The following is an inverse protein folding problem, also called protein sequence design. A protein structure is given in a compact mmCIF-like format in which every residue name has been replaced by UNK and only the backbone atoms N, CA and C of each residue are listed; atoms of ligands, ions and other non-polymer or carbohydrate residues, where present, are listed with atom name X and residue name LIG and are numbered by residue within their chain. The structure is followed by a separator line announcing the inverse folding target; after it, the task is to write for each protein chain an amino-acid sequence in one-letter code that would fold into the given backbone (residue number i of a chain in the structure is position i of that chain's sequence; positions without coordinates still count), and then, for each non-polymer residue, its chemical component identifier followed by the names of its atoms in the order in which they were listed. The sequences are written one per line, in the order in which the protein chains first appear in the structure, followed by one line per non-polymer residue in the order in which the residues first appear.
data_IF_541458693185
#
_entry.id   IF_541458693185
#
_cell.length_a   1.000
_cell.length_b   1.000
_cell.length_c   1.000
_cell.angle_alpha   90.00
_cell.angle_beta   90.00
_cell.angle_gamma   90.00
#
_symmetry.space_group_name_H-M   'P 1'
#
loop_
_entity.id
_entity.type
_entity.pdbx_description
1 polymer ?
#
# COMPACT_ATOMS: atom_id res chain seq x y z
N UNK A 1 -50.87 -22.07 -9.83
CA UNK A 1 -49.70 -22.72 -8.66
C UNK A 1 -48.10 -21.95 -9.51
N UNK A 2 -48.00 -21.04 -8.48
CA UNK A 2 -46.48 -20.37 -9.04
C UNK A 2 -45.15 -21.30 -8.33
N UNK A 3 -44.27 -21.52 -8.76
CA UNK A 3 -43.18 -21.91 -8.27
C UNK A 3 -42.49 -20.94 -8.10
N UNK A 4 -42.17 -20.72 -6.45
CA UNK A 4 -40.71 -19.86 -5.73
C UNK A 4 -39.78 -20.33 -6.31
N UNK A 5 -39.43 -19.44 -7.65
CA UNK A 5 -37.56 -19.13 -6.99
C UNK A 5 -37.54 -18.88 -5.79
N UNK A 6 -36.13 -19.28 -5.15
CA UNK A 6 -35.31 -19.00 -4.03
C UNK A 6 -34.72 -18.16 -4.23
N UNK A 7 -34.56 -17.07 -3.68
CA UNK A 7 -33.42 -16.09 -4.02
C UNK A 7 -32.05 -16.58 -3.28
N UNK A 8 -30.95 -16.72 -4.34
CA UNK A 8 -29.81 -17.12 -4.14
C UNK A 8 -29.34 -15.64 -3.78
N UNK A 9 -29.38 -15.47 -1.89
CA UNK A 9 -28.70 -14.46 -1.51
C UNK A 9 -26.88 -14.55 -1.59
N UNK A 10 -26.55 -13.30 -3.21
CA UNK A 10 -25.18 -13.65 -2.42
C UNK A 10 -24.72 -13.04 -1.62
N UNK A 11 -23.56 -13.46 -1.18
CA UNK A 11 -22.78 -13.18 0.15
C UNK A 11 -21.98 -12.23 -0.31
N UNK A 12 -22.27 -10.97 -0.53
CA UNK A 12 -21.80 -9.99 -0.98
C UNK A 12 -21.20 -9.15 0.39
N UNK A 13 -20.04 -8.73 0.81
CA UNK A 13 -19.14 -8.04 1.80
C UNK A 13 -18.67 -9.18 2.90
N UNK A 14 -17.19 -9.09 2.60
CA UNK A 14 -16.86 -9.33 4.10
C UNK A 14 -15.08 -10.25 3.61
N UNK A 15 -14.45 -8.90 3.14
CA UNK A 15 -13.06 -9.56 2.46
C UNK A 15 -12.02 -9.55 4.07
N UNK A 16 -11.53 -10.08 4.90
CA UNK A 16 -10.14 -10.34 5.77
C UNK A 16 -10.18 -11.66 6.54
N UNK A 17 -9.17 -11.78 6.78
CA UNK A 17 -8.26 -12.99 7.11
C UNK A 17 -8.37 -13.07 8.74
N UNK A 18 -8.82 -12.20 8.92
CA UNK A 18 -8.98 -11.89 10.62
C UNK A 18 -10.01 -11.52 10.85
N UNK A 19 -11.26 -12.48 11.04
CA UNK A 19 -12.64 -12.53 11.50
C UNK A 19 -12.46 -12.36 12.99
N UNK A 20 -13.07 -11.72 14.19
CA UNK A 20 -13.32 -11.97 15.34
C UNK A 20 -14.09 -13.32 15.59
N UNK A 21 -14.73 -13.54 14.33
CA UNK A 21 -15.98 -14.52 14.40
C UNK A 21 -15.45 -15.57 13.94
N UNK A 22 -16.08 -17.05 14.34
CA UNK A 22 -15.39 -18.55 14.33
C UNK A 22 -15.57 -18.84 12.70
N UNK A 23 -16.19 -17.96 12.16
CA UNK A 23 -17.31 -18.18 10.52
C UNK A 23 -16.04 -18.75 9.52
N UNK A 24 -16.71 -18.89 8.26
CA UNK A 24 -15.83 -19.53 7.19
C UNK A 24 -14.67 -18.52 6.86
N UNK A 25 -13.34 -18.83 5.90
CA UNK A 25 -12.38 -18.30 5.50
C UNK A 25 -13.10 -17.84 4.29
N UNK A 26 -12.73 -16.88 3.09
CA UNK A 26 -12.98 -17.05 1.61
C UNK A 26 -11.39 -17.28 1.48
N UNK A 27 -11.10 -18.39 0.83
CA UNK A 27 -10.62 -18.77 -0.45
C UNK A 27 -10.62 -19.00 -1.38
N UNK A 28 -9.87 -18.17 -2.57
CA UNK A 28 -9.60 -17.33 -3.70
C UNK A 28 -8.15 -18.52 -4.42
N UNK A 29 -8.77 -19.88 -5.63
CA UNK A 29 -8.04 -20.28 -5.57
C UNK A 29 -7.96 -19.72 -7.62
N UNK A 30 -6.68 -19.71 -8.14
CA UNK A 30 -6.52 -19.58 -9.32
C UNK A 30 -6.25 -20.95 -10.21
N UNK A 31 -7.28 -21.39 -10.84
CA UNK A 31 -7.40 -22.39 -11.97
C UNK A 31 -6.38 -22.48 -13.07
N UNK A 32 -6.20 -23.35 -13.92
CA UNK A 32 -5.06 -23.28 -14.62
C UNK A 32 -5.18 -22.51 -15.91
N UNK A 33 -6.59 -22.42 -16.37
CA UNK A 33 -6.92 -21.61 -17.13
C UNK A 33 -7.88 -20.16 -17.30
N UNK A 34 -6.96 -19.43 -15.49
CA UNK A 34 -7.27 -17.50 -15.99
C UNK A 34 -8.27 -18.04 -15.08
N UNK A 35 -9.62 -19.04 -15.26
CA UNK A 35 -10.61 -18.25 -13.75
C UNK A 35 -9.84 -18.93 -12.27
N UNK A 36 -11.00 -17.42 -11.83
CA UNK A 36 -10.90 -17.55 -10.26
C UNK A 36 -11.88 -18.24 -9.45
N UNK A 37 -11.54 -19.24 -9.26
CA UNK A 37 -12.62 -20.13 -8.08
C UNK A 37 -12.62 -19.76 -6.55
N UNK A 38 -13.79 -19.33 -5.95
CA UNK A 38 -13.95 -18.73 -4.86
C UNK A 38 -14.59 -19.49 -4.01
N UNK A 39 -14.01 -20.44 -2.81
CA UNK A 39 -14.49 -21.65 -1.93
C UNK A 39 -14.66 -20.75 -0.12
N UNK A 40 -15.49 -21.23 0.14
CA UNK A 40 -15.49 -21.31 1.58
C UNK A 40 -14.85 -22.07 2.19
N UNK A 41 -13.71 -21.81 3.12
CA UNK A 41 -13.07 -22.76 4.35
C UNK A 41 -13.45 -22.74 5.75
N UNK A 42 -13.65 -23.87 6.80
CA UNK A 42 -13.16 -23.04 7.70
C UNK A 42 -12.01 -23.50 8.10
N UNK A 43 -11.28 -22.41 8.68
CA UNK A 43 -10.18 -22.69 9.20
C UNK A 43 -9.98 -23.48 10.84
N UNK A 44 -8.80 -24.57 11.12
CA UNK A 44 -9.09 -25.27 12.15
C UNK A 44 -8.22 -24.42 13.30
N UNK A 45 -8.73 -24.42 14.87
CA UNK A 45 -8.11 -23.97 15.79
C UNK A 45 -6.57 -23.59 15.86
N UNK A 46 -5.62 -24.65 15.02
CA UNK A 46 -3.93 -24.32 15.71
C UNK A 46 -3.88 -23.46 13.98
N UNK A 47 -4.33 -23.26 12.81
CA UNK A 47 -4.25 -22.50 11.95
C UNK A 47 -4.62 -21.06 12.38
N UNK A 48 -5.75 -20.92 13.24
CA UNK A 48 -6.03 -19.43 13.36
C UNK A 48 -5.37 -18.90 14.96
N UNK A 49 -4.64 -19.87 15.46
CA UNK A 49 -3.36 -19.84 16.39
C UNK A 49 -2.38 -19.27 15.64
N UNK A 50 -1.51 -19.62 14.98
CA UNK A 50 -0.64 -19.46 14.24
C UNK A 50 -0.66 -17.82 13.55
N UNK A 51 -2.08 -17.44 13.21
CA UNK A 51 -2.48 -16.49 12.36
C UNK A 51 -2.26 -15.37 13.58
N UNK A 52 -2.71 -15.35 14.64
CA UNK A 52 -2.67 -14.71 15.81
C UNK A 52 -1.13 -14.46 15.85
N UNK A 53 -0.56 -15.39 16.35
CA UNK A 53 0.86 -15.77 16.76
C UNK A 53 2.26 -14.77 15.60
N UNK A 54 1.44 -14.77 14.48
CA UNK A 54 1.84 -13.90 13.42
C UNK A 54 1.61 -12.38 13.59
N UNK A 55 0.77 -12.24 13.45
CA UNK A 55 -0.01 -10.69 13.89
C UNK A 55 0.56 -10.14 15.11
N UNK A 56 0.76 -10.60 16.06
CA UNK A 56 1.08 -10.28 17.36
C UNK A 56 3.06 -10.23 16.95
N UNK A 57 3.76 -10.73 16.53
CA UNK A 57 4.89 -10.68 16.35
C UNK A 57 5.15 -9.28 15.15
N UNK A 58 4.55 -9.46 14.09
CA UNK A 58 3.93 -8.30 13.20
C UNK A 58 4.29 -7.11 13.96
N UNK A 59 3.34 -6.92 14.64
CA UNK A 59 2.80 -5.78 15.71
C UNK A 59 4.02 -5.28 16.56
N UNK A 60 4.77 -6.59 17.44
CA UNK A 60 5.98 -6.45 18.50
C UNK A 60 7.13 -5.61 17.58
N UNK A 61 7.01 -6.38 16.25
CA UNK A 61 8.07 -5.91 15.27
C UNK A 61 8.08 -4.20 15.05
N UNK A 62 7.12 -4.10 14.44
CA UNK A 62 6.14 -2.29 14.39
C UNK A 62 6.86 -1.83 15.57
N UNK A 63 6.27 -2.18 16.96
CA UNK A 63 6.33 -0.99 17.88
C UNK A 63 7.84 -0.74 18.46
N UNK A 64 8.64 -2.14 18.04
CA UNK A 64 10.38 -1.59 17.98
C UNK A 64 11.27 -0.58 17.38
N UNK A 65 10.42 -0.71 15.76
CA UNK A 65 11.07 0.35 14.92
C UNK A 65 10.25 1.49 15.73
N UNK A 66 9.27 1.85 15.50
CA UNK A 66 8.50 3.11 16.25
C UNK A 66 9.27 3.58 17.39
N UNK A 67 9.76 2.66 18.33
CA UNK A 67 10.52 3.03 19.64
C UNK A 67 11.58 3.76 18.85
N UNK A 68 12.47 2.61 18.02
CA UNK A 68 13.75 3.36 17.95
C UNK A 68 13.75 4.81 16.66
N UNK A 69 12.87 4.91 15.84
CA UNK A 69 12.56 6.15 15.11
C UNK A 69 12.44 7.50 16.24
N UNK A 70 11.83 7.24 17.36
CA UNK A 70 12.02 8.10 18.42
C UNK A 70 13.29 8.76 18.95
N UNK A 71 13.67 7.22 18.97
CA UNK A 71 15.19 7.20 20.10
C UNK A 71 15.80 7.77 19.43
N UNK A 72 16.50 7.54 18.55
CA UNK A 72 17.79 7.70 17.49
C UNK A 72 17.45 9.03 15.85
N UNK A 73 16.55 8.73 15.61
CA UNK A 73 16.49 8.99 14.12
C UNK A 73 15.71 10.15 14.48
N UNK A 74 15.16 10.75 15.61
CA UNK A 74 15.01 12.40 15.77
C UNK A 74 13.38 12.13 14.60
N UNK A 75 12.62 11.73 14.68
CA UNK A 75 11.09 11.56 13.93
C UNK A 75 10.15 12.15 15.17
N UNK A 76 9.46 13.08 15.17
CA UNK A 76 8.20 13.68 16.61
C UNK A 76 7.11 12.57 16.37
N UNK A 77 7.24 11.11 16.50
CA UNK A 77 6.53 10.45 15.98
C UNK A 77 5.74 10.21 17.45
N UNK A 78 4.36 10.41 17.63
CA UNK A 78 2.95 10.21 18.95
C UNK A 78 3.83 8.60 20.01
N UNK A 79 3.50 8.74 20.60
CA UNK A 79 3.47 7.54 22.24
C UNK A 79 3.12 6.39 21.38
N UNK A 80 1.74 6.04 20.27
CA UNK A 80 1.67 5.32 20.24
C UNK A 80 0.74 5.62 18.33
N UNK A 81 2.19 5.78 18.25
CA UNK A 81 2.11 5.83 16.05
C UNK A 81 1.48 4.84 16.01
N UNK A 82 0.53 4.90 14.80
CA UNK A 82 0.04 4.27 13.63
C UNK A 82 1.20 4.50 12.46
N UNK A 83 0.54 3.36 11.08
CA UNK A 83 1.67 3.55 9.61
C UNK A 83 1.69 4.99 9.29
N UNK A 84 -0.08 5.66 9.55
CA UNK A 84 0.61 7.29 8.70
C UNK A 84 1.11 8.09 9.45
N UNK A 85 0.81 8.09 11.17
CA UNK A 85 1.88 9.03 11.67
C UNK A 85 3.64 8.56 10.64
N UNK A 86 4.11 7.51 10.90
CA UNK A 86 5.40 7.39 10.54
C UNK A 86 5.24 7.81 9.01
N UNK A 87 4.34 7.64 7.79
CA UNK A 87 4.21 8.26 6.36
C UNK A 87 4.45 9.99 6.75
N UNK A 88 3.37 10.21 7.77
CA UNK A 88 3.44 11.90 7.80
C UNK A 88 4.79 12.11 8.24
N UNK A 89 5.70 12.01 9.01
CA UNK A 89 6.79 12.17 9.39
C UNK A 89 8.11 11.73 8.04
N UNK A 90 7.87 10.58 7.44
CA UNK A 90 8.73 10.93 6.25
C UNK A 90 8.73 11.87 4.78
N UNK A 91 7.13 11.84 4.98
CA UNK A 91 6.78 13.52 3.76
C UNK A 91 7.54 14.81 4.56
N UNK A 92 7.04 15.24 5.44
CA UNK A 92 7.66 15.94 6.54
C UNK A 92 9.37 16.20 6.37
N UNK A 93 10.00 15.03 6.69
CA UNK A 93 11.53 15.06 6.08
C UNK A 93 11.80 15.72 4.63
N UNK A 94 11.22 14.47 3.53
CA UNK A 94 11.39 15.38 2.61
C UNK A 94 10.73 16.31 1.62
N UNK A 95 10.30 17.28 3.07
CA UNK A 95 9.85 18.54 2.29
C UNK A 95 8.38 18.62 2.06
N UNK A 96 7.52 18.06 2.34
CA UNK A 96 6.35 17.61 1.73
C UNK A 96 5.46 17.95 3.12
N UNK A 97 4.26 18.50 2.58
CA UNK A 97 2.72 18.82 4.02
C UNK A 97 2.25 17.49 3.72
N UNK A 98 1.27 17.01 4.49
CA UNK A 98 0.54 15.40 3.82
C UNK A 98 -0.59 16.54 5.35
N UNK A 99 -2.00 16.41 4.29
CA UNK A 99 -3.37 17.26 5.35
C UNK A 99 -3.75 15.90 5.49
N UNK A 100 -4.91 16.31 6.51
CA UNK A 100 -6.14 15.47 7.35
C UNK A 100 -6.57 14.63 6.24
N UNK A 101 -7.12 15.38 5.42
CA UNK A 101 -7.54 14.59 4.12
C UNK A 101 -7.05 13.29 3.21
N UNK A 102 -5.41 13.47 3.22
CA UNK A 102 -4.46 12.17 2.95
C UNK A 102 -3.80 13.26 1.84
N UNK A 103 -4.38 14.45 1.27
CA UNK A 103 -3.45 15.42 0.04
C UNK A 103 -1.82 15.32 0.62
N UNK A 104 -1.14 15.44 -0.60
CA UNK A 104 0.51 15.56 -0.36
C UNK A 104 1.07 17.02 -0.87
N UNK A 105 1.10 17.81 -0.39
CA UNK A 105 1.95 19.33 -1.25
C UNK A 105 3.06 19.62 -1.19
N UNK A 106 3.27 20.09 -1.93
CA UNK A 106 5.04 20.53 -1.66
C UNK A 106 5.12 21.42 -0.40
N UNK A 107 5.77 21.65 0.22
CA UNK A 107 6.35 22.55 1.09
C UNK A 107 6.90 23.90 0.12
N UNK A 108 6.19 24.87 -0.15
CA UNK A 108 7.03 26.28 -0.59
C UNK A 108 7.64 26.91 0.62
N UNK A 109 9.12 26.65 0.09
CA UNK A 109 9.78 27.37 1.18
C UNK A 109 9.84 28.59 1.46
N UNK A 110 9.15 29.06 1.98
CA UNK A 110 8.81 30.27 2.39
C UNK A 110 9.66 31.70 3.03
N UNK A 111 10.98 31.17 3.01
CA UNK A 111 12.16 31.59 3.46
C UNK A 111 12.96 32.75 2.12
N UNK A 112 11.99 33.24 1.61
CA UNK A 112 12.33 34.18 0.72
C UNK A 112 11.20 35.37 0.43
N UNK A 113 9.99 35.35 0.91
CA UNK A 113 8.82 35.86 1.38
C UNK A 113 8.65 37.07 2.25
N UNK A 114 10.03 37.39 3.15
CA UNK A 114 9.89 38.44 3.92
C UNK A 114 10.03 39.88 3.86
N UNK A 115 10.67 40.16 2.78
CA UNK A 115 11.10 41.54 2.52
C UNK A 115 10.48 41.79 1.10
N UNK A 116 9.37 42.88 1.41
CA UNK A 116 9.50 43.80 0.00
C UNK A 116 8.07 43.44 -0.47
N UNK A 117 6.56 44.28 -0.37
CA UNK A 117 5.58 45.11 -1.11
C UNK A 117 5.10 44.18 -2.40
N UNK A 118 3.42 43.59 -2.11
CA UNK A 118 2.94 44.43 -3.45
C UNK A 118 3.16 44.01 -4.79
N UNK A 119 1.75 43.56 -5.21
CA UNK A 119 1.37 42.38 -6.53
C UNK A 119 1.07 41.22 -6.73
N UNK A 120 0.10 40.78 -6.78
CA UNK A 120 -1.45 41.05 -7.79
C UNK A 120 -0.90 39.52 -9.14
N UNK A 121 -2.24 39.51 -9.05
CA UNK A 121 -2.37 38.72 -9.85
C UNK A 121 -2.45 37.03 -9.59
N UNK A 122 -3.52 35.84 -9.80
CA UNK A 122 -4.72 36.06 -11.20
C UNK A 122 -5.38 34.84 -10.83
N UNK A 123 -6.62 34.87 -10.96
CA UNK A 123 -7.52 33.25 -11.06
C UNK A 123 -6.97 32.92 -12.14
N UNK A 124 -6.52 31.78 -12.57
CA UNK A 124 -6.77 30.85 -13.75
C UNK A 124 -6.33 29.28 -12.79
N UNK A 125 -6.07 28.25 -13.64
CA UNK A 125 -8.04 27.62 -13.60
C UNK A 125 -7.68 26.23 -13.46
N UNK A 126 -8.78 25.45 -13.09
CA UNK A 126 -9.11 24.75 -12.81
C UNK A 126 -8.10 23.17 -13.68
N UNK A 127 -7.00 22.51 -13.60
CA UNK A 127 -6.80 21.21 -13.70
C UNK A 127 -6.58 20.35 -12.83
N UNK A 128 -7.66 19.58 -12.77
CA UNK A 128 -7.51 17.68 -12.15
C UNK A 128 -6.91 16.98 -13.21
N UNK A 129 -5.19 16.89 -12.89
CA UNK A 129 -4.56 16.28 -13.38
C UNK A 129 -5.27 14.38 -13.47
N UNK A 130 -5.75 13.73 -14.03
CA UNK A 130 -6.38 12.48 -13.99
C UNK A 130 -5.09 11.27 -14.41
N UNK A 131 -4.75 10.95 -13.56
CA UNK A 131 -3.73 9.56 -13.94
C UNK A 131 -2.47 10.08 -14.16
N UNK A 132 -1.92 9.34 -13.29
CA UNK A 132 -0.23 9.05 -13.69
C UNK A 132 0.20 7.96 -14.66
N UNK A 133 0.03 7.79 -15.45
CA UNK A 133 0.42 6.75 -16.29
C UNK A 133 1.40 6.98 -17.07
N UNK A 134 2.48 7.72 -16.98
CA UNK A 134 3.69 8.14 -17.83
C UNK A 134 4.86 7.18 -16.73
N UNK A 135 4.65 7.23 -15.22
CA UNK A 135 5.57 6.66 -14.79
C UNK A 135 5.87 5.10 -14.74
N UNK A 136 4.86 4.41 -15.30
CA UNK A 136 4.61 2.95 -14.86
C UNK A 136 5.22 2.22 -16.18
N UNK A 137 5.22 3.16 -17.42
CA UNK A 137 5.69 2.51 -18.56
C UNK A 137 6.91 2.82 -18.75
N UNK A 138 7.65 3.79 -18.09
CA UNK A 138 9.31 4.13 -17.54
C UNK A 138 9.70 2.93 -17.02
N UNK A 139 9.36 3.05 -16.10
CA UNK A 139 9.71 1.22 -15.10
C UNK A 139 9.35 0.72 -15.34
N UNK A 140 8.47 -0.12 -16.36
CA UNK A 140 8.50 -1.45 -16.98
C UNK A 140 9.68 -1.10 -18.08
N UNK A 141 9.82 -0.38 -18.83
CA UNK A 141 10.89 -0.73 -19.71
C UNK A 141 12.16 -1.25 -19.19
N UNK A 142 12.43 -0.49 -18.02
CA UNK A 142 14.09 -0.33 -17.27
C UNK A 142 14.09 -1.75 -17.10
N UNK A 143 12.98 -2.19 -16.17
CA UNK A 143 12.64 -3.83 -15.68
C UNK A 143 13.18 -4.82 -16.17
N UNK A 144 12.35 -4.42 -17.85
CA UNK A 144 12.10 -5.35 -19.40
C UNK A 144 13.93 -4.95 -19.74
N UNK A 145 14.51 -3.94 -20.14
CA UNK A 145 15.77 -3.84 -20.47
C UNK A 145 16.99 -4.50 -19.10
N UNK A 146 16.69 -4.74 -18.25
CA UNK A 146 17.34 -5.22 -17.06
C UNK A 146 17.02 -6.98 -16.63
N UNK A 147 16.02 -7.45 -16.83
CA UNK A 147 15.78 -8.50 -16.64
C UNK A 147 16.56 -9.28 -18.96
N UNK A 148 16.37 -8.49 -20.06
CA UNK A 148 17.17 -8.89 -20.69
C UNK A 148 18.92 -9.73 -20.62
N UNK A 149 19.38 -8.16 -19.97
CA UNK A 149 20.47 -7.96 -19.81
C UNK A 149 21.21 -9.22 -19.23
N UNK A 150 20.23 -9.76 -18.02
CA UNK A 150 20.93 -10.81 -16.57
C UNK A 150 20.46 -11.86 -17.58
N UNK A 151 19.06 -11.96 -18.37
CA UNK A 151 19.48 -13.18 -19.48
C UNK A 151 20.52 -13.56 -20.43
N UNK A 152 21.07 -12.33 -21.07
CA UNK A 152 22.06 -12.48 -22.17
C UNK A 152 23.50 -12.97 -21.47
N UNK A 153 23.82 -12.38 -20.28
CA UNK A 153 25.07 -13.07 -19.33
C UNK A 153 24.60 -14.42 -19.10
N UNK A 154 23.36 -14.88 -18.60
CA UNK A 154 23.00 -16.30 -18.49
C UNK A 154 23.64 -17.22 -19.45
N UNK A 155 23.60 -16.54 -20.65
CA UNK A 155 23.47 -17.43 -21.92
C UNK A 155 24.84 -17.74 -22.35
N UNK A 156 25.47 -16.21 -22.78
CA UNK A 156 26.69 -16.33 -22.78
C UNK A 156 27.90 -17.01 -21.59
N UNK A 157 27.32 -16.99 -20.49
CA UNK A 157 28.24 -17.66 -19.59
C UNK A 157 27.68 -19.40 -19.40
N UNK A 158 26.86 -20.08 -20.22
CA UNK A 158 26.70 -20.96 -20.41
C UNK A 158 27.35 -21.56 -21.75
N UNK A 159 27.32 -20.93 -22.45
CA UNK A 159 27.71 -21.50 -23.89
C UNK A 159 29.52 -21.56 -24.16
N UNK A 160 30.24 -20.72 -23.33
CA UNK A 160 31.58 -20.48 -23.38
C UNK A 160 31.98 -21.19 -21.85
N UNK A 161 31.09 -22.37 -21.66
CA UNK A 161 32.10 -23.63 -20.92
C UNK A 161 31.99 -24.55 -21.34
#
# INVERSE_FOLDING_TARGET
MAPGTKAVAAAAGRRGCIRSTRGPWTVRRRGRGGGVTTSLRHPTARERENNRQRERRRRQVATRIYAGLRAGAGYALPKHADQNDVLRALCAEAGYLVDDDGNVSRRHDERLAGAGAGGGGSSDQLQVSSYSGATEAAVAIQHQEQEQEISLELTLSFTYM
#
